data_IF_915131014329
#
_entry.id   IF_915131014329
#
_cell.length_a   1.000
_cell.length_b   1.000
_cell.length_c   1.000
_cell.angle_alpha   90.00
_cell.angle_beta   90.00
_cell.angle_gamma   90.00
#
_symmetry.space_group_name_H-M   'P 1'
#
loop_
_entity.id
_entity.type
_entity.pdbx_description
1 polymer ?
#
# COMPACT_ATOMS: atom_id res chain seq x y z
N UNK A 1 -53.28 15.00 6.21
CA UNK A 1 -51.55 14.77 6.85
C UNK A 1 -50.98 13.40 6.02
N UNK A 2 -52.16 12.44 6.04
CA UNK A 2 -51.87 11.15 5.42
C UNK A 2 -51.46 10.84 3.98
N UNK A 3 -51.68 11.66 2.96
CA UNK A 3 -51.62 12.09 1.46
C UNK A 3 -49.97 12.45 1.74
N UNK A 4 -49.83 13.40 2.18
CA UNK A 4 -48.26 14.00 2.21
C UNK A 4 -47.38 12.93 2.46
N UNK A 5 -47.55 12.07 3.65
CA UNK A 5 -46.81 11.02 3.97
C UNK A 5 -46.48 10.05 2.76
N UNK A 6 -48.04 9.60 2.27
CA UNK A 6 -47.88 8.82 1.19
C UNK A 6 -46.75 9.15 0.21
N UNK A 7 -46.94 10.47 -0.30
CA UNK A 7 -46.60 10.79 -1.31
C UNK A 7 -45.07 11.25 -1.19
N UNK A 8 -44.60 11.94 -0.07
CA UNK A 8 -43.04 11.36 0.34
C UNK A 8 -42.34 10.08 0.37
N UNK A 9 -43.23 9.36 1.06
CA UNK A 9 -42.62 7.83 0.64
C UNK A 9 -42.22 7.52 -0.60
N UNK A 10 -43.45 7.55 -1.29
CA UNK A 10 -42.92 7.64 -3.04
C UNK A 10 -41.95 8.43 -3.80
N UNK A 11 -41.86 9.40 -3.65
CA UNK A 11 -40.61 10.50 -3.77
C UNK A 11 -39.33 10.02 -3.21
N UNK A 12 -39.55 8.98 -2.08
CA UNK A 12 -38.27 8.52 -1.58
C UNK A 12 -37.60 7.79 -2.23
N UNK A 13 -38.83 6.29 -2.36
CA UNK A 13 -38.43 5.03 -2.89
C UNK A 13 -37.99 5.66 -4.58
N UNK A 14 -38.36 6.30 -5.33
CA UNK A 14 -38.39 6.28 -6.39
C UNK A 14 -36.77 7.20 -6.63
N UNK A 15 -36.05 8.15 -5.62
CA UNK A 15 -35.22 8.38 -5.46
C UNK A 15 -33.71 7.44 -4.95
N UNK A 16 -34.24 6.46 -4.22
CA UNK A 16 -33.70 5.67 -3.61
C UNK A 16 -33.34 4.34 -5.39
N UNK A 17 -34.30 4.06 -5.90
CA UNK A 17 -34.04 3.03 -6.94
C UNK A 17 -32.98 4.41 -8.28
N UNK A 18 -33.30 5.50 -8.27
CA UNK A 18 -32.52 6.41 -9.16
C UNK A 18 -30.81 6.38 -8.71
N UNK A 19 -31.22 6.28 -7.63
CA UNK A 19 -29.76 6.69 -7.04
C UNK A 19 -29.03 5.00 -6.91
N UNK A 20 -29.34 4.15 -6.90
CA UNK A 20 -29.11 2.98 -7.05
C UNK A 20 -28.54 2.59 -8.46
N UNK A 21 -29.58 2.73 -9.48
CA UNK A 21 -29.08 2.94 -10.82
C UNK A 21 -27.94 3.37 -11.08
N UNK A 22 -27.71 4.82 -10.96
CA UNK A 22 -26.73 5.63 -10.97
C UNK A 22 -25.27 5.26 -10.95
N UNK A 23 -25.69 4.61 -9.39
CA UNK A 23 -24.48 3.85 -8.87
C UNK A 23 -23.61 2.43 -9.73
N UNK A 24 -24.76 1.45 -9.99
CA UNK A 24 -24.86 0.58 -10.91
C UNK A 24 -23.84 0.78 -12.18
N UNK A 25 -24.63 2.25 -12.58
CA UNK A 25 -24.56 2.46 -13.66
C UNK A 25 -22.59 2.74 -14.35
N UNK A 26 -22.23 3.07 -13.28
CA UNK A 26 -20.70 3.23 -13.45
C UNK A 26 -19.54 2.01 -12.48
N UNK A 27 -20.21 1.07 -11.93
CA UNK A 27 -19.36 0.37 -11.27
C UNK A 27 -18.71 -0.31 -11.61
N UNK A 28 -18.76 -0.81 -13.03
CA UNK A 28 -17.67 -1.50 -13.91
C UNK A 28 -16.37 -0.69 -14.20
N UNK A 29 -17.27 0.76 -14.79
CA UNK A 29 -15.88 1.89 -14.92
C UNK A 29 -15.03 2.15 -13.79
N UNK A 30 -15.42 2.00 -12.83
CA UNK A 30 -14.88 2.36 -11.51
C UNK A 30 -13.76 1.13 -11.21
N UNK A 31 -14.42 0.00 -11.42
CA UNK A 31 -13.65 -1.66 -11.26
C UNK A 31 -12.33 -1.57 -12.11
N UNK A 32 -12.84 -1.05 -13.33
CA UNK A 32 -11.47 -0.82 -14.00
C UNK A 32 -10.79 0.41 -14.15
N UNK A 33 -11.17 1.31 -13.30
CA UNK A 33 -10.11 2.55 -12.82
C UNK A 33 -9.66 1.98 -11.44
N UNK A 34 -9.77 1.42 -10.88
CA UNK A 34 -9.00 0.74 -9.62
C UNK A 34 -8.17 -0.05 -10.14
N UNK A 35 -8.68 -1.27 -11.18
CA UNK A 35 -7.19 -2.10 -11.73
C UNK A 35 -6.28 -1.15 -12.28
N UNK A 36 -6.91 -0.60 -12.98
CA UNK A 36 -5.43 0.45 -13.81
C UNK A 36 -4.42 1.18 -12.87
N UNK A 37 -4.84 1.96 -11.77
CA UNK A 37 -4.06 2.91 -11.17
C UNK A 37 -3.31 1.79 -10.33
N UNK A 38 -3.47 0.58 -9.85
CA UNK A 38 -3.07 -0.23 -9.26
C UNK A 38 -1.95 -0.92 -9.89
N UNK A 39 -1.89 -1.24 -11.23
CA UNK A 39 -1.11 -1.36 -11.99
C UNK A 39 -0.09 -0.60 -12.41
N UNK A 40 -0.72 0.81 -12.52
CA UNK A 40 0.34 1.84 -12.71
C UNK A 40 0.77 2.37 -11.33
N UNK A 41 0.78 1.86 -10.21
CA UNK A 41 1.41 2.31 -9.45
C UNK A 41 2.31 1.28 -8.72
N UNK A 42 2.25 -0.09 -9.45
CA UNK A 42 3.33 -1.01 -9.41
C UNK A 42 4.58 -0.70 -10.16
N UNK A 43 4.13 -0.25 -11.71
CA UNK A 43 5.06 0.19 -12.27
C UNK A 43 5.48 1.35 -12.24
N UNK A 44 5.06 2.32 -11.42
CA UNK A 44 5.70 3.60 -11.15
C UNK A 44 6.43 3.90 -10.08
N UNK A 45 6.09 3.04 -9.07
CA UNK A 45 6.23 2.78 -7.99
C UNK A 45 6.87 1.56 -7.35
N UNK A 46 7.64 1.04 -8.22
CA UNK A 46 8.28 -0.02 -7.58
C UNK A 46 8.96 -0.20 -6.25
N UNK A 47 8.50 -0.57 -5.11
CA UNK A 47 8.63 -0.71 -3.82
C UNK A 47 9.78 -1.69 -4.21
N UNK A 48 11.17 -0.71 -3.94
CA UNK A 48 12.53 -1.28 -4.19
C UNK A 48 12.82 -2.10 -3.01
N UNK A 49 12.35 -4.00 -3.11
CA UNK A 49 12.86 -4.83 -1.79
C UNK A 49 14.83 -4.20 -1.77
N UNK A 50 15.11 -4.75 -0.76
CA UNK A 50 15.87 -4.10 -0.19
C UNK A 50 16.43 -2.71 0.13
N UNK A 51 15.50 -1.99 -0.18
CA UNK A 51 15.93 -0.12 0.68
C UNK A 51 15.21 -0.46 2.03
N UNK A 52 16.35 -0.49 3.42
CA UNK A 52 15.95 -0.41 4.62
C UNK A 52 14.53 0.65 4.84
N UNK A 53 13.60 0.28 5.76
CA UNK A 53 12.52 0.37 6.43
C UNK A 53 12.97 1.95 6.72
N UNK A 54 11.98 2.92 6.12
CA UNK A 54 12.10 4.63 6.10
C UNK A 54 12.48 4.78 7.80
N UNK A 55 12.10 3.93 8.65
CA UNK A 55 13.02 4.04 10.54
C UNK A 55 14.20 3.71 10.33
N UNK A 56 14.89 3.41 9.70
CA UNK A 56 16.37 2.93 10.00
C UNK A 56 17.42 4.06 9.89
N UNK A 57 17.95 4.09 11.32
CA UNK A 57 18.96 4.45 11.71
C UNK A 57 20.15 3.83 11.89
N UNK A 58 21.38 4.41 10.09
CA UNK A 58 22.67 3.73 10.10
C UNK A 58 23.48 4.32 11.72
N UNK A 59 23.66 3.81 12.95
CA UNK A 59 24.59 3.75 13.68
C UNK A 59 26.34 4.05 12.83
N UNK A 60 27.01 5.43 12.53
CA UNK A 60 27.79 5.27 12.02
C UNK A 60 28.64 5.05 13.50
N UNK A 61 29.94 3.95 12.98
CA UNK A 61 30.53 3.73 14.22
C UNK A 61 31.71 4.45 13.93
N UNK A 62 32.57 5.61 14.82
CA UNK A 62 33.72 6.53 14.67
C UNK A 62 34.95 5.59 13.76
N UNK A 63 36.02 6.72 13.52
CA UNK A 63 37.01 6.22 12.91
C UNK A 63 38.31 5.34 13.22
N UNK A 64 37.80 4.28 13.43
CA UNK A 64 38.88 2.92 13.67
C UNK A 64 39.22 2.15 12.42
N UNK A 65 40.22 3.22 12.24
CA UNK A 65 41.52 2.12 10.93
C UNK A 65 41.58 0.80 11.68
N UNK A 66 41.14 -0.62 11.42
CA UNK A 66 41.46 -1.57 12.19
C UNK A 66 40.57 -2.68 11.28
N UNK A 67 41.55 -3.69 11.02
CA UNK A 67 41.19 -4.72 10.26
C UNK A 67 40.13 -5.86 10.70
N UNK A 68 39.56 -5.74 11.69
CA UNK A 68 38.50 -6.28 12.11
C UNK A 68 36.77 -5.59 11.49
N UNK A 69 36.61 -6.82 10.74
CA UNK A 69 35.09 -6.68 9.55
C UNK A 69 33.95 -6.67 10.23
N UNK A 70 33.54 -5.26 10.24
CA UNK A 70 32.50 -4.62 10.66
C UNK A 70 31.12 -5.43 9.84
N UNK A 71 30.06 -5.99 10.89
CA UNK A 71 29.12 -6.51 10.65
C UNK A 71 28.26 -5.22 10.92
N UNK A 72 27.53 -4.36 10.18
CA UNK A 72 26.34 -3.41 10.04
C UNK A 72 25.22 -4.04 10.45
N UNK A 73 25.12 -3.82 11.83
CA UNK A 73 23.98 -3.98 13.08
C UNK A 73 22.84 -2.98 12.03
N UNK A 74 21.72 -3.33 11.75
CA UNK A 74 20.81 -2.54 11.24
C UNK A 74 19.66 -2.55 12.12
N UNK A 75 19.46 -2.04 13.19
CA UNK A 75 18.14 -1.82 14.45
C UNK A 75 17.14 -1.32 13.64
N UNK A 76 16.07 -1.61 13.30
CA UNK A 76 14.35 -1.18 13.28
C UNK A 76 14.04 -0.35 14.46
N UNK A 77 13.11 0.63 14.64
CA UNK A 77 12.92 1.40 15.67
C UNK A 77 11.95 -0.04 16.87
N UNK A 78 11.21 -0.98 15.98
CA UNK A 78 10.30 -1.69 16.25
C UNK A 78 11.50 -2.98 17.33
N UNK A 79 12.87 -2.60 17.46
CA UNK A 79 13.84 -3.57 18.01
C UNK A 79 13.87 -4.82 16.93
N UNK A 80 13.53 -5.21 15.79
CA UNK A 80 13.59 -6.17 14.86
C UNK A 80 15.21 -5.86 14.66
N UNK A 81 15.65 -7.12 14.26
CA UNK A 81 16.77 -6.84 13.48
C UNK A 81 17.00 -7.59 12.36
N UNK A 82 16.66 -6.76 11.12
CA UNK A 82 17.06 -7.14 10.14
C UNK A 82 18.11 -7.91 9.49
N UNK A 83 17.30 -9.66 9.76
CA UNK A 83 18.08 -11.05 9.15
C UNK A 83 18.06 -10.37 7.69
N UNK A 84 19.94 -10.01 7.45
CA UNK A 84 20.53 -9.90 6.14
C UNK A 84 20.00 -11.10 5.17
N UNK A 85 19.65 -10.93 4.10
CA UNK A 85 19.31 -11.90 3.01
C UNK A 85 21.13 -11.84 1.70
N UNK A 86 21.93 -12.32 2.91
CA UNK A 86 23.29 -12.99 2.62
C UNK A 86 23.38 -14.11 2.58
N UNK A 87 21.86 -14.67 1.99
CA UNK A 87 22.04 -16.21 0.93
C UNK A 87 21.47 -15.78 -0.58
N UNK A 88 22.71 -15.00 -1.26
CA UNK A 88 22.03 -14.68 -2.79
C UNK A 88 23.33 -16.13 -3.06
N UNK A 89 23.08 -17.33 -3.08
CA UNK A 89 23.55 -18.39 -4.02
C UNK A 89 23.56 -18.12 -4.97
N UNK A 90 24.67 -17.56 -5.67
CA UNK A 90 25.25 -16.84 -7.16
C UNK A 90 26.02 -18.81 -7.69
N UNK A 91 24.72 -19.37 -8.17
CA UNK A 91 25.28 -20.71 -8.52
C UNK A 91 25.91 -20.18 -10.03
N UNK A 92 27.62 -20.92 -9.90
CA UNK A 92 28.23 -20.18 -11.65
C UNK A 92 28.27 -21.03 -11.73
N UNK A 93 28.07 -21.48 -13.27
CA UNK A 93 28.50 -22.22 -14.26
C UNK A 93 30.18 -21.97 -14.90
#
# INVERSE_FOLDING_TARGET
MLERVLQNRERSDTSKRNITEFVGSHTASIQKLEMQMRDLSREQNPKQKGTLPSDTIAIPKGSGSGPTSHIMEIITRSGKVLQGESEQVIEVE
#
